data_IF_298152666736
#
_entry.id   IF_298152666736
#
_cell.length_a   1.000
_cell.length_b   1.000
_cell.length_c   1.000
_cell.angle_alpha   90.00
_cell.angle_beta   90.00
_cell.angle_gamma   90.00
#
_symmetry.space_group_name_H-M   'P 1'
#
loop_
_entity.id
_entity.type
_entity.pdbx_description
1 polymer ?
#
# COMPACT_ATOMS: atom_id res chain seq x y z
N UNK A 1 8.22 -24.87 -2.27
CA UNK A 1 6.77 -24.87 -2.25
C UNK A 1 5.96 -23.67 -3.61
N UNK A 2 5.16 -23.82 -3.81
CA UNK A 2 4.16 -22.83 -5.43
C UNK A 2 4.34 -21.65 -5.19
N UNK A 3 4.48 -20.91 -4.10
CA UNK A 3 5.19 -19.42 -3.37
C UNK A 3 6.41 -19.18 -3.63
N UNK A 4 7.11 -20.33 -3.30
CA UNK A 4 8.85 -20.02 -3.68
C UNK A 4 9.28 -19.94 -5.39
N UNK A 5 8.26 -20.77 -6.02
CA UNK A 5 8.26 -20.67 -7.98
C UNK A 5 7.48 -19.25 -8.20
N UNK A 6 6.92 -18.67 -7.20
CA UNK A 6 6.06 -17.55 -7.89
C UNK A 6 6.90 -16.21 -7.44
N UNK A 7 7.22 -16.32 -6.65
CA UNK A 7 8.45 -15.74 -5.85
C UNK A 7 9.72 -15.59 -6.70
N UNK A 8 10.26 -16.76 -7.01
CA UNK A 8 11.57 -16.70 -8.48
C UNK A 8 11.11 -16.12 -9.69
N UNK A 9 9.49 -16.10 -9.82
CA UNK A 9 9.54 -15.99 -11.54
C UNK A 9 9.28 -14.15 -11.32
N UNK A 10 8.53 -13.86 -10.32
CA UNK A 10 8.35 -12.00 -10.05
C UNK A 10 10.23 -11.56 -9.87
N UNK A 11 10.79 -12.20 -9.46
CA UNK A 11 12.41 -11.88 -9.05
C UNK A 11 13.12 -11.42 -10.58
N UNK A 12 12.54 -12.97 -11.68
CA UNK A 12 13.48 -13.01 -12.52
C UNK A 12 12.71 -12.50 -13.35
N UNK A 13 11.37 -12.20 -13.77
CA UNK A 13 10.62 -11.29 -14.91
C UNK A 13 10.06 -10.20 -14.48
N UNK A 14 11.12 -9.17 -15.03
CA UNK A 14 10.61 -7.62 -14.38
C UNK A 14 9.39 -7.08 -15.33
N UNK A 15 8.99 -8.07 -15.98
CA UNK A 15 7.31 -7.40 -16.38
C UNK A 15 6.49 -8.37 -15.39
N UNK A 16 6.57 -9.19 -15.24
CA UNK A 16 5.42 -10.01 -13.85
C UNK A 16 5.22 -9.37 -13.03
N UNK A 17 6.79 -8.38 -12.36
CA UNK A 17 6.55 -8.06 -11.61
C UNK A 17 5.78 -6.71 -11.11
N UNK A 18 6.11 -5.84 -12.73
CA UNK A 18 5.50 -4.68 -12.78
C UNK A 18 4.07 -4.59 -12.92
N UNK A 19 3.67 -5.89 -13.71
CA UNK A 19 2.08 -6.54 -13.67
C UNK A 19 1.70 -6.52 -12.38
N UNK A 20 1.96 -7.45 -11.30
CA UNK A 20 1.96 -7.66 -10.20
C UNK A 20 1.44 -5.79 -9.18
N UNK A 21 2.77 -5.45 -9.23
CA UNK A 21 2.79 -4.22 -8.48
C UNK A 21 1.00 -3.24 -9.38
N UNK A 22 0.96 -2.93 -10.58
CA UNK A 22 0.24 -2.69 -11.04
C UNK A 22 -1.41 -2.85 -10.93
N UNK A 23 -1.45 -4.66 -10.82
CA UNK A 23 -2.51 -5.06 -10.04
C UNK A 23 -2.68 -4.44 -8.44
N UNK A 24 -1.93 -4.67 -8.08
CA UNK A 24 -2.09 -4.46 -6.04
C UNK A 24 -2.26 -2.78 -6.01
N UNK A 25 -2.24 -1.81 -7.33
CA UNK A 25 -2.10 -0.54 -7.15
C UNK A 25 -3.86 -0.30 -7.41
N UNK A 26 -4.03 -1.18 -8.38
CA UNK A 26 -5.46 -0.73 -9.45
C UNK A 26 -6.09 -1.38 -8.01
N UNK A 27 -6.41 -2.69 -6.97
CA UNK A 27 -6.94 -3.19 -6.37
C UNK A 27 -6.76 -2.16 -4.81
N UNK A 28 -5.99 -1.38 -4.81
CA UNK A 28 -5.75 -0.04 -3.26
C UNK A 28 -6.93 0.96 -4.15
N UNK A 29 -6.66 1.17 -5.60
CA UNK A 29 -7.77 2.18 -5.63
C UNK A 29 -9.16 1.93 -5.73
N UNK A 30 -9.68 0.51 -6.16
CA UNK A 30 -10.75 -0.18 -5.84
C UNK A 30 -11.11 -0.66 -4.34
N UNK A 31 -10.33 -1.07 -3.25
CA UNK A 31 -10.23 -0.69 -2.18
C UNK A 31 -10.76 0.59 -1.62
N UNK A 32 -10.11 1.60 -1.80
CA UNK A 32 -9.65 2.83 -1.42
C UNK A 32 -11.38 3.57 -1.32
N UNK A 33 -12.13 3.36 -2.56
CA UNK A 33 -13.27 3.78 -3.27
C UNK A 33 -14.53 3.05 -2.69
N UNK A 34 -14.31 1.85 -2.66
CA UNK A 34 -15.59 0.78 -2.49
C UNK A 34 -15.85 1.03 -0.67
N UNK A 35 -14.39 0.97 0.08
CA UNK A 35 -14.82 0.76 1.63
C UNK A 35 -14.81 2.06 2.07
N UNK A 36 -14.63 3.04 1.52
CA UNK A 36 -14.88 4.33 2.04
C UNK A 36 -16.13 4.59 1.60
N UNK A 37 -17.13 4.36 0.49
CA UNK A 37 -18.52 4.66 0.37
C UNK A 37 -19.34 4.14 1.22
N UNK A 38 -18.97 2.43 1.85
CA UNK A 38 -19.51 1.25 2.69
C UNK A 38 -19.78 2.21 3.94
N UNK A 39 -18.26 3.31 4.52
CA UNK A 39 -18.58 3.94 5.47
C UNK A 39 -18.96 5.19 5.08
N UNK A 40 -20.24 5.67 4.21
CA UNK A 40 -20.87 6.77 3.83
C UNK A 40 -20.05 7.52 3.27
N UNK A 41 -19.03 7.40 2.86
CA UNK A 41 -18.17 8.51 2.03
C UNK A 41 -18.56 8.57 0.26
N UNK A 42 -18.38 9.64 -0.09
CA UNK A 42 -18.57 10.04 -1.85
C UNK A 42 -17.69 9.99 -2.37
N UNK A 43 -16.51 9.55 -1.97
CA UNK A 43 -15.75 9.60 -3.34
C UNK A 43 -15.91 8.90 -4.10
N UNK A 44 -15.02 8.89 -5.10
CA UNK A 44 -15.29 8.01 -6.88
C UNK A 44 -13.71 7.29 -7.17
N UNK A 45 -13.81 6.59 -7.87
CA UNK A 45 -12.77 5.66 -8.54
C UNK A 45 -11.79 6.68 -8.81
N UNK A 46 -12.03 7.66 -9.85
CA UNK A 46 -11.10 8.60 -10.53
C UNK A 46 -10.21 9.43 -9.38
N UNK A 47 -10.87 10.00 -8.39
CA UNK A 47 -10.39 10.73 -7.05
C UNK A 47 -9.97 9.32 -6.23
N UNK A 48 -9.71 7.93 -6.20
CA UNK A 48 -9.09 6.90 -5.55
C UNK A 48 -8.12 7.04 -6.51
N UNK A 49 -7.94 7.15 -7.95
CA UNK A 49 -6.86 6.85 -9.06
C UNK A 49 -5.87 8.01 -8.46
N UNK A 50 -6.64 9.04 -8.93
CA UNK A 50 -5.59 10.22 -8.39
C UNK A 50 -5.06 10.27 -7.18
N UNK A 51 -5.21 10.22 -6.05
CA UNK A 51 -5.06 9.92 -4.51
C UNK A 51 -3.93 9.34 -4.36
N UNK A 52 -3.73 7.71 -5.14
CA UNK A 52 -3.01 6.77 -5.17
C UNK A 52 -1.54 7.17 -6.07
N UNK A 53 -1.82 7.69 -6.82
CA UNK A 53 -1.17 7.98 -8.20
C UNK A 53 -0.26 9.09 -7.40
N UNK A 54 -0.59 10.23 -7.30
CA UNK A 54 -0.27 11.45 -6.53
C UNK A 54 0.64 10.64 -5.00
N UNK A 55 0.39 9.77 -4.68
CA UNK A 55 1.68 9.43 -3.55
C UNK A 55 2.81 8.69 -3.86
N UNK A 56 2.16 7.59 -5.10
CA UNK A 56 3.49 7.06 -5.68
C UNK A 56 4.05 8.01 -6.01
N UNK A 57 3.93 9.10 -6.82
CA UNK A 57 4.85 10.12 -7.14
C UNK A 57 6.01 10.69 -6.05
N UNK A 58 4.92 11.12 -5.13
CA UNK A 58 5.94 11.87 -3.77
C UNK A 58 6.67 10.65 -3.35
N UNK A 59 6.04 9.67 -3.24
CA UNK A 59 7.18 8.31 -2.45
C UNK A 59 8.40 8.00 -3.34
N UNK A 60 8.00 7.94 -4.96
CA UNK A 60 9.14 8.32 -5.83
C UNK A 60 10.43 9.16 -5.53
N UNK A 61 9.72 10.71 -5.44
CA UNK A 61 10.61 11.39 -5.40
C UNK A 61 11.00 11.06 -3.72
N UNK A 62 11.05 11.14 -2.45
CA UNK A 62 11.13 10.40 -0.98
C UNK A 62 12.34 9.30 -1.45
N UNK A 63 11.61 8.38 -2.14
CA UNK A 63 13.16 7.37 -2.69
C UNK A 63 14.26 7.71 -3.39
N UNK A 64 14.37 8.39 -4.49
CA UNK A 64 15.45 9.52 -4.55
C UNK A 64 15.93 10.07 -4.12
N UNK A 65 15.61 10.64 -2.95
CA UNK A 65 16.05 11.70 -1.46
C UNK A 65 17.23 10.34 -0.55
N UNK A 66 16.11 8.73 -0.62
CA UNK A 66 16.90 7.95 0.32
C UNK A 66 17.79 7.34 -0.49
N UNK A 67 17.93 7.35 -1.44
CA UNK A 67 19.40 6.82 -2.59
C UNK A 67 20.30 7.69 -2.33
N UNK A 68 20.25 8.88 -2.48
CA UNK A 68 20.99 9.72 -2.12
C UNK A 68 21.47 10.03 -0.77
N UNK A 69 20.85 9.67 0.30
CA UNK A 69 21.30 9.56 1.52
C UNK A 69 22.18 8.57 1.41
N UNK A 70 21.92 7.30 0.97
CA UNK A 70 22.66 6.00 1.15
C UNK A 70 23.88 6.04 1.05
N UNK A 71 24.07 7.07 0.13
CA UNK A 71 25.84 7.43 -0.95
C UNK A 71 25.98 8.05 0.28
N UNK A 72 26.05 9.13 0.46
CA UNK A 72 26.11 10.45 1.68
C UNK A 72 26.69 9.55 3.53
N UNK A 73 25.38 8.91 3.96
CA UNK A 73 25.58 8.69 5.36
C UNK A 73 24.32 7.75 5.62
N UNK A 74 24.74 6.13 5.26
CA UNK A 74 24.22 5.11 5.43
C UNK A 74 22.66 5.09 6.44
N UNK A 75 22.82 5.82 7.62
CA UNK A 75 21.91 5.64 8.31
C UNK A 75 20.66 6.85 8.28
N UNK A 76 21.39 7.07 7.73
CA UNK A 76 20.17 9.12 7.26
C UNK A 76 18.84 8.58 6.36
N UNK A 77 19.13 7.23 5.90
CA UNK A 77 18.62 6.73 4.61
C UNK A 77 17.16 5.68 5.52
N UNK A 78 17.94 5.46 6.24
CA UNK A 78 16.83 4.25 6.97
C UNK A 78 15.95 5.29 8.21
N UNK A 79 16.35 6.26 8.50
CA UNK A 79 15.33 7.54 9.49
C UNK A 79 14.75 8.04 8.42
N UNK A 80 14.89 8.69 7.44
CA UNK A 80 13.62 8.72 6.25
C UNK A 80 12.44 7.78 6.03
N UNK A 81 13.57 6.56 5.51
CA UNK A 81 12.46 5.62 5.62
C UNK A 81 11.24 5.64 6.43
N UNK A 82 11.46 5.37 8.09
CA UNK A 82 10.54 5.75 8.90
C UNK A 82 9.72 6.74 8.80
N UNK A 83 9.96 8.18 8.79
CA UNK A 83 10.00 9.35 8.16
C UNK A 83 9.32 9.52 7.14
N UNK A 84 9.21 8.63 6.10
CA UNK A 84 8.45 8.17 5.04
C UNK A 84 7.14 7.75 5.29
N UNK A 85 7.57 6.77 5.86
CA UNK A 85 6.35 5.50 6.16
C UNK A 85 4.93 6.17 7.48
N UNK A 86 5.58 6.86 8.58
CA UNK A 86 4.99 7.88 8.96
C UNK A 86 3.87 8.92 8.52
N UNK A 87 4.57 9.54 7.39
CA UNK A 87 3.91 10.83 6.41
C UNK A 87 3.00 9.88 5.77
N UNK A 88 3.27 8.61 4.70
CA UNK A 88 2.51 8.17 4.21
C UNK A 88 1.52 7.59 4.40
N UNK A 89 1.24 7.52 5.81
CA UNK A 89 -0.07 6.98 6.78
C UNK A 89 -0.89 8.23 6.92
N UNK A 90 -0.24 9.18 7.30
CA UNK A 90 -1.20 10.19 7.78
C UNK A 90 -1.63 11.02 6.33
N UNK A 91 -0.82 11.15 5.40
CA UNK A 91 -1.13 11.93 4.15
C UNK A 91 -2.21 11.16 3.77
N UNK A 92 -2.23 9.70 3.24
CA UNK A 92 -2.94 9.01 2.83
C UNK A 92 -4.69 8.86 4.13
N UNK A 93 -4.40 9.04 4.69
CA UNK A 93 -5.51 9.19 5.86
C UNK A 93 -5.80 10.65 5.56
N UNK A 94 -5.36 11.81 5.49
CA UNK A 94 -5.64 13.28 4.80
C UNK A 94 -6.27 13.08 3.91
N UNK A 95 -5.84 12.44 2.54
CA UNK A 95 -6.67 12.70 1.40
C UNK A 95 -7.77 11.82 1.04
N UNK A 96 -7.75 10.47 2.18
CA UNK A 96 -9.36 9.30 2.26
C UNK A 96 -10.13 10.71 2.57
N UNK A 97 -9.97 11.40 3.77
CA UNK A 97 -10.97 11.97 4.62
C UNK A 97 -11.21 13.24 3.44
N UNK A 98 -10.60 13.84 2.66
CA UNK A 98 -10.94 15.23 1.82
C UNK A 98 -11.66 14.17 0.25
N UNK A 99 -11.65 13.05 -0.22
CA UNK A 99 -12.00 12.42 -1.11
C UNK A 99 -13.23 11.32 -0.94
N UNK A 100 -13.09 11.42 0.32
CA UNK A 100 -14.81 10.90 0.78
C UNK A 100 -15.82 11.96 1.61
N UNK A 101 -14.81 13.21 2.07
CA UNK A 101 -15.80 14.09 2.84
C UNK A 101 -16.23 13.69 4.42
N UNK A 102 -15.14 13.03 4.63
CA UNK A 102 -15.17 12.72 5.76
C UNK A 102 -15.05 13.66 7.01
N UNK A 103 -15.56 13.96 8.12
CA UNK A 103 -15.49 15.22 9.24
C UNK A 103 -14.20 14.92 10.02
N UNK A 104 -13.57 13.88 10.30
CA UNK A 104 -12.47 13.87 11.28
C UNK A 104 -11.57 12.93 10.54
N UNK A 105 -10.00 13.33 10.24
CA UNK A 105 -9.44 12.70 9.73
C UNK A 105 -8.88 11.49 10.42
N UNK A 106 -8.57 11.79 12.16
CA UNK A 106 -8.48 10.47 13.26
C UNK A 106 -9.34 9.48 12.95
N UNK A 107 -10.64 10.18 13.03
CA UNK A 107 -11.61 8.55 12.74
C UNK A 107 -11.49 7.84 11.75
N UNK A 108 -10.69 8.30 10.09
CA UNK A 108 -10.15 7.86 9.50
C UNK A 108 -8.80 7.03 9.32
N UNK A 109 -8.05 7.56 10.10
CA UNK A 109 -7.17 6.52 10.61
C UNK A 109 -7.36 5.75 11.31
N UNK A 110 -8.58 5.50 12.32
CA UNK A 110 -8.77 4.37 12.99
C UNK A 110 -9.77 3.16 12.16
N UNK A 111 -10.23 4.08 11.19
CA UNK A 111 -10.86 3.10 9.93
C UNK A 111 -10.07 2.43 8.70
N UNK A 112 -8.44 2.89 8.69
CA UNK A 112 -7.61 2.58 7.57
C UNK A 112 -6.61 1.53 8.35
N UNK A 113 -6.45 1.81 9.49
CA UNK A 113 -5.54 0.84 10.36
C UNK A 113 -6.52 -0.82 11.08
N UNK A 114 -7.93 -0.43 10.73
CA UNK A 114 -8.77 -1.67 10.87
C UNK A 114 -8.61 -2.72 9.56
N UNK A 115 -8.60 -1.65 8.77
CA UNK A 115 -8.73 -2.14 7.00
C UNK A 115 -7.60 -3.03 6.51
N UNK A 116 -6.84 -2.06 6.97
CA UNK A 116 -5.03 -3.10 6.70
C UNK A 116 -5.29 -4.19 7.77
N UNK A 117 -5.66 -4.60 8.94
CA UNK A 117 -5.67 -5.44 9.48
C UNK A 117 -6.64 -6.47 8.79
N UNK A 118 -7.68 -6.09 8.48
CA UNK A 118 -9.18 -7.13 8.04
C UNK A 118 -8.31 -7.60 6.34
N UNK A 119 -7.89 -6.82 5.44
CA UNK A 119 -7.45 -7.37 4.84
C UNK A 119 -6.01 -7.96 4.50
N UNK A 120 -4.69 -7.41 5.48
CA UNK A 120 -3.91 -8.56 5.92
C UNK A 120 -4.42 -10.03 6.38
N UNK A 121 -4.90 -10.48 7.06
CA UNK A 121 -5.63 -11.72 7.55
C UNK A 121 -6.62 -11.93 6.27
N UNK A 122 -7.13 -11.72 5.89
CA UNK A 122 -8.31 -12.17 5.09
C UNK A 122 -7.18 -12.74 3.45
N UNK A 123 -6.27 -11.89 3.57
CA UNK A 123 -5.60 -12.72 2.27
C UNK A 123 -4.84 -13.48 2.51
N UNK A 124 -4.35 -13.97 3.94
CA UNK A 124 -3.55 -14.75 4.52
C UNK A 124 -4.42 -15.51 4.79
N UNK A 125 -5.79 -15.71 5.08
CA UNK A 125 -6.59 -16.86 4.91
C UNK A 125 -6.94 -17.12 3.30
N UNK A 126 -6.83 -17.00 2.31
CA UNK A 126 -7.33 -17.12 0.98
C UNK A 126 -6.34 -17.66 0.52
N UNK A 127 -4.88 -17.31 0.62
CA UNK A 127 -3.77 -18.06 0.43
C UNK A 127 -3.41 -19.46 0.95
N UNK A 128 -3.77 -19.46 2.48
CA UNK A 128 -3.72 -20.87 2.93
C UNK A 128 -4.90 -21.71 2.23
N UNK A 129 -6.23 -20.72 1.97
CA UNK A 129 -7.00 -22.18 1.53
C UNK A 129 -6.80 -22.80 0.04
N UNK A 130 -6.22 -21.86 -0.78
CA UNK A 130 -5.41 -21.88 -1.80
C UNK A 130 -3.97 -23.01 -2.22
N UNK A 131 -4.03 -23.25 -0.57
CA UNK A 131 -2.95 -24.57 -0.74
C UNK A 131 -1.43 -23.81 -0.78
N UNK A 132 -1.57 -22.55 -0.55
CA UNK A 132 -0.21 -21.76 -1.33
C UNK A 132 0.30 -21.62 0.03
N UNK A 133 0.09 -21.32 1.25
CA UNK A 133 0.43 -20.97 2.75
C UNK A 133 2.10 -21.23 2.65
N UNK A 134 2.31 -20.02 2.95
CA UNK A 134 3.72 -20.17 3.22
C UNK A 134 3.73 -20.87 4.23
N UNK A 135 4.95 -22.12 4.00
CA UNK A 135 4.97 -22.87 4.98
C UNK A 135 6.46 -22.53 5.93
N UNK A 136 6.28 -21.48 6.71
CA UNK A 136 6.91 -20.98 7.67
C UNK A 136 8.38 -21.76 7.69
N UNK A 137 9.38 -21.85 7.64
CA UNK A 137 10.51 -22.27 7.37
C UNK A 137 10.86 -22.51 8.91
N UNK A 138 11.00 -23.74 8.84
CA UNK A 138 11.68 -23.81 10.41
C UNK A 138 13.09 -24.64 9.41
#
# INVERSE_FOLDING_TARGET
GGVDAVTAAILYDPLLGAAMQLGMLAFAVVATALVGRQFGGRGDITGALAVIVWLNVVLLALQLVQIAALLVMPPLASLLAVATLIWLIWAFVCFVTELHGFSNPLKVLGGVIACMIVLFFGLTVLVAMLGLAPQGGG
#
